data_IF_821291669598
#
_entry.id   IF_821291669598
#
_cell.length_a   1.000
_cell.length_b   1.000
_cell.length_c   1.000
_cell.angle_alpha   90.00
_cell.angle_beta   90.00
_cell.angle_gamma   90.00
#
_symmetry.space_group_name_H-M   'P 1'
#
loop_
_entity.id
_entity.type
_entity.pdbx_description
1 polymer ?
#
# COMPACT_ATOMS: atom_id res chain seq x y z
N UNK A 1 3.67 0.06 33.58
CA UNK A 1 4.81 0.84 32.75
C UNK A 1 3.95 1.20 31.84
N UNK A 2 4.36 2.32 31.31
CA UNK A 2 3.59 2.95 30.19
C UNK A 2 3.68 2.49 28.44
N UNK A 3 2.40 1.91 27.88
CA UNK A 3 2.85 1.11 27.03
C UNK A 3 2.60 1.87 25.47
N UNK A 4 3.71 1.56 24.66
CA UNK A 4 3.46 2.22 23.34
C UNK A 4 1.85 1.54 22.54
N UNK A 5 0.85 2.50 21.79
CA UNK A 5 -0.19 1.34 21.14
C UNK A 5 0.50 -0.25 20.43
N UNK A 6 1.83 -0.37 19.72
CA UNK A 6 2.14 -1.63 19.56
C UNK A 6 2.11 -2.22 20.56
N UNK A 7 2.70 -1.98 22.09
CA UNK A 7 2.14 -2.79 23.06
C UNK A 7 1.15 -3.56 23.10
N UNK A 8 0.15 -2.66 23.42
CA UNK A 8 -1.11 -2.70 23.94
C UNK A 8 -1.78 -4.09 22.54
N UNK A 9 -1.74 -3.79 21.72
CA UNK A 9 -1.90 -4.58 20.99
C UNK A 9 -1.24 -6.34 20.81
N UNK A 10 -0.27 -6.10 21.07
CA UNK A 10 1.05 -7.29 20.79
C UNK A 10 0.86 -8.29 22.14
N UNK A 11 0.56 -7.36 23.17
CA UNK A 11 0.68 -8.07 24.46
C UNK A 11 -0.94 -8.63 24.63
N UNK A 12 -1.62 -8.03 24.23
CA UNK A 12 -3.10 -9.10 24.37
C UNK A 12 -3.41 -10.46 23.31
N UNK A 13 -2.31 -10.49 22.45
CA UNK A 13 -2.39 -11.51 21.47
C UNK A 13 -1.63 -12.06 21.64
N UNK A 14 -0.38 -12.15 22.89
CA UNK A 14 0.02 -13.61 22.94
C UNK A 14 0.06 -14.25 23.81
N UNK A 15 -0.10 -15.47 23.06
CA UNK A 15 -0.74 -16.81 23.61
C UNK A 15 0.26 -17.19 24.25
N UNK A 16 1.63 -17.64 24.43
CA UNK A 16 2.69 -18.23 25.21
C UNK A 16 3.96 -17.11 24.62
N UNK A 17 4.70 -16.79 25.56
CA UNK A 17 5.97 -16.55 24.82
C UNK A 17 7.22 -18.15 25.35
N UNK A 18 7.95 -18.11 24.89
CA UNK A 18 8.72 -19.29 24.47
C UNK A 18 10.50 -18.84 25.27
N UNK A 19 10.61 -19.78 26.41
CA UNK A 19 11.43 -19.48 27.07
C UNK A 19 12.94 -19.26 26.30
N UNK A 20 13.49 -17.69 26.25
CA UNK A 20 14.73 -17.65 25.31
C UNK A 20 14.80 -17.29 23.83
N UNK A 21 13.17 -17.76 23.23
CA UNK A 21 12.96 -17.83 21.83
C UNK A 21 11.87 -16.94 21.48
N UNK A 22 10.68 -17.18 20.57
CA UNK A 22 9.60 -16.08 20.08
C UNK A 22 8.71 -16.13 20.61
N UNK A 23 8.17 -15.30 20.55
CA UNK A 23 6.35 -15.42 20.99
C UNK A 23 5.51 -15.92 20.16
N UNK A 24 4.93 -16.69 20.70
CA UNK A 24 3.06 -17.74 19.94
C UNK A 24 2.73 -16.49 19.90
N UNK A 25 2.35 -15.95 18.99
CA UNK A 25 0.72 -14.69 19.19
C UNK A 25 0.00 -15.05 17.84
N UNK A 26 -1.11 -15.15 18.48
CA UNK A 26 -2.80 -14.85 17.69
C UNK A 26 -2.87 -13.84 16.82
N UNK A 27 -3.42 -14.47 16.00
CA UNK A 27 -3.91 -13.93 14.79
C UNK A 27 -5.34 -13.54 14.43
N UNK A 28 -5.72 -12.46 14.27
CA UNK A 28 -7.54 -11.82 14.14
C UNK A 28 -7.85 -11.95 13.02
N UNK A 29 -6.79 -12.00 11.89
CA UNK A 29 -7.29 -12.21 10.04
C UNK A 29 -5.79 -12.85 9.52
N UNK A 30 -6.20 -13.55 8.37
CA UNK A 30 -5.55 -13.95 7.71
C UNK A 30 -6.27 -13.39 6.55
N UNK A 31 -5.15 -12.90 5.49
CA UNK A 31 -5.58 -12.72 3.85
C UNK A 31 -4.88 -13.68 3.53
N UNK A 32 -5.36 -13.87 2.25
CA UNK A 32 -4.89 -15.10 1.23
C UNK A 32 -5.09 -15.07 -0.59
N UNK A 33 -3.78 -14.26 -0.85
CA UNK A 33 -4.04 -14.73 -2.22
C UNK A 33 -3.30 -15.31 -3.51
N UNK A 34 -3.66 -15.39 -4.74
CA UNK A 34 -2.86 -16.51 -5.41
C UNK A 34 -1.82 -16.81 -5.34
N UNK A 35 -0.47 -15.96 -5.10
CA UNK A 35 0.72 -15.79 -5.24
C UNK A 35 1.29 -17.14 -4.28
N UNK A 36 0.84 -16.67 -2.82
CA UNK A 36 2.03 -16.98 -2.07
C UNK A 36 1.22 -17.90 -0.93
N UNK A 37 -0.49 -18.10 -0.97
CA UNK A 37 -1.08 -19.12 -0.45
C UNK A 37 -1.25 -20.59 -1.19
N UNK A 38 -0.62 -20.95 -2.38
CA UNK A 38 -1.21 -22.46 -2.76
C UNK A 38 -0.33 -23.52 -1.60
N UNK A 39 0.91 -23.28 -1.88
CA UNK A 39 1.78 -24.12 -1.35
C UNK A 39 1.27 -24.18 0.53
N UNK A 40 1.11 -23.52 1.12
CA UNK A 40 0.41 -23.48 2.29
C UNK A 40 -0.76 -24.31 2.47
N UNK A 41 -1.81 -24.07 1.12
CA UNK A 41 -3.45 -25.31 1.15
C UNK A 41 -2.49 -26.67 0.81
N UNK A 42 -1.78 -26.57 0.13
CA UNK A 42 -0.84 -28.37 -0.42
C UNK A 42 -0.49 -28.40 1.10
N UNK A 43 0.21 -28.29 1.90
CA UNK A 43 0.98 -28.29 3.03
C UNK A 43 -0.24 -28.70 3.97
N UNK A 44 -1.01 -28.20 4.00
CA UNK A 44 -2.51 -28.81 5.05
C UNK A 44 -3.11 -30.12 4.42
N UNK A 45 -3.56 -30.38 3.43
CA UNK A 45 -4.19 -31.34 2.83
C UNK A 45 -2.96 -32.62 2.98
N UNK A 46 -1.11 -32.46 2.81
CA UNK A 46 -0.57 -33.56 2.76
C UNK A 46 -0.41 -34.45 4.01
N UNK A 47 -0.76 -32.92 5.42
CA UNK A 47 -0.84 -33.44 6.95
C UNK A 47 -2.38 -33.57 7.22
N UNK A 48 -3.04 -33.66 6.46
CA UNK A 48 -4.72 -33.86 6.40
C UNK A 48 -4.91 -32.83 7.56
N UNK A 49 -4.57 -31.85 7.57
CA UNK A 49 -5.14 -30.56 8.57
C UNK A 49 -6.38 -29.68 7.83
N UNK A 50 -7.06 -29.42 8.78
CA UNK A 50 -8.54 -28.89 8.26
C UNK A 50 -7.76 -26.96 8.69
N UNK A 51 -8.46 -25.83 8.18
CA UNK A 51 -8.29 -24.69 8.56
C UNK A 51 -8.76 -24.71 9.83
N UNK A 52 -8.20 -24.16 11.01
CA UNK A 52 -8.55 -24.11 12.16
C UNK A 52 -9.93 -22.92 12.50
N UNK A 53 -9.68 -21.44 12.08
CA UNK A 53 -10.92 -20.72 11.88
C UNK A 53 -10.83 -20.36 10.82
N UNK A 54 -12.00 -21.05 9.60
CA UNK A 54 -12.43 -20.39 8.73
C UNK A 54 -12.54 -19.26 8.55
N UNK A 55 -13.81 -18.79 9.60
CA UNK A 55 -14.56 -17.17 9.87
C UNK A 55 -13.30 -16.59 10.07
N UNK A 56 -12.00 -16.48 9.77
CA UNK A 56 -11.00 -15.14 10.01
C UNK A 56 -9.80 -15.04 8.74
N UNK A 57 -10.66 -16.08 7.58
CA UNK A 57 -9.73 -15.79 6.56
C UNK A 57 -10.61 -15.74 5.27
N UNK A 58 -9.94 -14.51 4.99
CA UNK A 58 -10.53 -14.16 3.59
C UNK A 58 -9.57 -14.00 1.81
N UNK A 59 -9.91 -15.00 0.91
CA UNK A 59 -9.47 -15.12 0.14
C UNK A 59 -9.99 -14.13 -1.31
N UNK A 60 -8.62 -13.48 -1.61
CA UNK A 60 -8.90 -13.00 -3.15
C UNK A 60 -8.30 -12.83 -3.99
N UNK A 61 -8.08 -12.70 -5.23
CA UNK A 61 -6.79 -12.81 -6.20
C UNK A 61 -7.22 -10.98 -6.32
N UNK A 62 -5.49 -10.78 -6.59
CA UNK A 62 -5.27 -9.35 -7.03
C UNK A 62 -3.86 -9.14 -7.52
N UNK A 63 -3.39 -9.96 -8.03
CA UNK A 63 -1.79 -9.71 -8.21
C UNK A 63 -1.83 -10.41 -9.82
N UNK A 64 -2.44 -11.61 -9.99
CA UNK A 64 -2.81 -12.11 -11.27
C UNK A 64 -4.38 -11.81 -11.94
N UNK A 65 -4.22 -10.99 -11.77
CA UNK A 65 -5.74 -10.71 -12.38
C UNK A 65 -5.34 -9.61 -13.71
N UNK A 66 -6.29 -9.48 -14.45
CA UNK A 66 -5.90 -9.09 -15.99
C UNK A 66 -6.82 -7.48 -15.31
N UNK A 67 -6.31 -6.31 -16.15
CA UNK A 67 -7.24 -5.13 -15.69
C UNK A 67 -8.16 -4.82 -16.81
N UNK A 68 -8.18 -5.41 -17.70
CA UNK A 68 -9.12 -5.75 -18.78
C UNK A 68 -9.70 -7.08 -19.21
N UNK A 69 -11.47 -6.95 -19.66
CA UNK A 69 -11.74 -8.04 -20.09
C UNK A 69 -11.68 -9.38 -18.97
N UNK A 70 -11.99 -9.02 -17.84
CA UNK A 70 -12.22 -9.62 -16.55
C UNK A 70 -12.95 -10.42 -16.79
N UNK A 71 -14.49 -10.53 -17.25
CA UNK A 71 -15.52 -11.38 -17.59
C UNK A 71 -15.04 -12.65 -18.85
N UNK A 72 -13.81 -12.46 -19.18
CA UNK A 72 -13.01 -13.49 -19.88
C UNK A 72 -12.30 -14.46 -19.69
N UNK A 73 -11.82 -15.57 -19.49
CA UNK A 73 -10.86 -16.32 -19.08
C UNK A 73 -9.98 -15.77 -19.36
N UNK A 74 -9.04 -15.82 -18.05
CA UNK A 74 -6.98 -15.16 -18.28
C UNK A 74 -6.46 -16.05 -19.42
N UNK A 75 -6.02 -15.48 -19.98
CA UNK A 75 -5.24 -15.76 -21.35
C UNK A 75 -3.96 -16.49 -20.83
N UNK A 76 -3.29 -15.82 -19.77
CA UNK A 76 -1.73 -16.40 -19.11
C UNK A 76 -2.39 -17.65 -18.65
N UNK A 77 -1.92 -19.05 -18.90
CA UNK A 77 -2.02 -20.16 -18.10
C UNK A 77 -1.21 -19.99 -16.82
N UNK A 78 -0.27 -19.52 -16.71
CA UNK A 78 0.07 -19.69 -15.30
C UNK A 78 -0.82 -18.56 -14.03
N UNK A 79 -0.91 -17.27 -14.83
CA UNK A 79 -1.75 -16.46 -13.43
C UNK A 79 -3.39 -17.22 -13.62
N UNK A 80 -3.80 -17.45 -15.05
CA UNK A 80 -4.54 -18.61 -14.93
C UNK A 80 -4.74 -19.68 -14.00
N UNK A 81 -4.04 -20.53 -13.37
CA UNK A 81 -3.45 -21.94 -12.67
C UNK A 81 -3.39 -21.19 -11.38
N UNK A 82 -3.09 -19.95 -10.84
CA UNK A 82 -2.85 -19.26 -9.56
C UNK A 82 -4.02 -19.38 -9.43
N UNK A 83 -4.99 -17.89 -10.44
CA UNK A 83 -6.49 -17.82 -9.38
C UNK A 83 -7.33 -19.32 -9.77
N UNK A 84 -7.19 -19.54 -10.68
CA UNK A 84 -8.44 -20.95 -10.14
C UNK A 84 -7.68 -22.00 -9.14
N UNK A 85 -6.56 -21.84 -9.01
CA UNK A 85 -6.13 -22.47 -7.36
C UNK A 85 -6.79 -21.89 -6.30
N UNK A 86 -6.19 -20.60 -6.30
CA UNK A 86 -7.03 -20.06 -5.18
C UNK A 86 -8.91 -20.56 -4.94
N UNK A 87 -9.29 -19.92 -5.77
CA UNK A 87 -10.86 -20.22 -5.66
C UNK A 87 -10.88 -21.93 -5.37
N UNK A 88 -10.23 -22.68 -5.71
CA UNK A 88 -10.20 -24.06 -5.28
C UNK A 88 -9.87 -24.72 -3.85
N UNK A 89 -9.07 -24.21 -3.75
CA UNK A 89 -8.78 -23.76 -1.97
C UNK A 89 -9.81 -23.19 -1.45
N UNK A 90 -9.76 -22.34 -1.09
CA UNK A 90 -11.07 -21.53 -0.65
C UNK A 90 -12.57 -22.19 -0.69
N UNK A 91 -12.83 -23.02 -1.92
CA UNK A 91 -13.85 -23.94 -1.96
C UNK A 91 -13.37 -25.31 -0.91
N UNK A 92 -12.57 -25.77 -1.30
CA UNK A 92 -12.12 -27.16 -0.56
C UNK A 92 -12.28 -26.76 1.21
N UNK A 93 -12.19 -25.63 1.16
CA UNK A 93 -11.50 -25.21 3.07
C UNK A 93 -12.59 -24.31 3.76
N UNK A 94 -13.36 -24.25 3.00
CA UNK A 94 -14.83 -24.05 2.92
C UNK A 94 -14.53 -22.07 3.70
N UNK A 95 -13.45 -21.49 2.94
CA UNK A 95 -13.08 -19.92 3.37
C UNK A 95 -14.33 -19.18 2.60
N UNK A 96 -14.27 -17.82 2.41
CA UNK A 96 -14.74 -16.76 1.99
C UNK A 96 -14.16 -16.29 1.13
N UNK A 97 -14.44 -16.14 -0.16
CA UNK A 97 -13.54 -15.74 -1.24
C UNK A 97 -14.48 -15.00 -2.32
N UNK A 98 -13.22 -13.25 -2.47
CA UNK A 98 -14.08 -13.37 -3.71
C UNK A 98 -13.19 -13.00 -4.62
N UNK A 99 -13.91 -13.83 -5.80
CA UNK A 99 -13.15 -13.87 -6.92
C UNK A 99 -13.47 -12.64 -7.90
N UNK A 100 -12.51 -12.31 -8.88
CA UNK A 100 -12.32 -11.60 -10.09
C UNK A 100 -13.31 -10.90 -10.36
N UNK A 101 -14.72 -11.45 -10.35
CA UNK A 101 -15.91 -10.68 -11.06
C UNK A 101 -16.77 -10.11 -9.45
N UNK A 102 -16.68 -11.11 -8.29
CA UNK A 102 -17.39 -10.51 -7.34
C UNK A 102 -17.06 -8.90 -6.89
N UNK A 103 -18.22 -8.07 -6.88
CA UNK A 103 -17.99 -6.99 -6.81
C UNK A 103 -17.12 -6.37 -5.53
N UNK A 104 -17.03 -7.31 -4.45
CA UNK A 104 -16.03 -7.58 -3.23
C UNK A 104 -14.86 -7.23 -3.51
N UNK A 105 -14.24 -8.15 -4.52
CA UNK A 105 -13.33 -7.96 -5.12
C UNK A 105 -12.21 -7.29 -5.12
N UNK A 106 -11.22 -7.07 -5.21
CA UNK A 106 -9.70 -5.72 -5.48
C UNK A 106 -8.75 -5.96 -4.65
N UNK A 107 -7.33 -5.32 -4.52
CA UNK A 107 -6.64 -5.39 -3.53
C UNK A 107 -7.01 -5.83 -2.76
N UNK A 108 -6.44 -6.33 -2.16
CA UNK A 108 -6.66 -7.10 -0.32
C UNK A 108 -6.63 -6.39 0.66
N UNK A 109 -5.48 -5.14 0.32
CA UNK A 109 -5.12 -4.06 1.27
C UNK A 109 -5.88 -2.76 1.05
N UNK A 110 -6.47 -2.55 -0.21
CA UNK A 110 -7.65 -1.89 0.16
C UNK A 110 -9.27 -2.22 0.25
N UNK A 111 -9.38 -3.81 0.05
CA UNK A 111 -10.89 -4.45 -0.26
C UNK A 111 -10.59 -4.65 1.79
N UNK A 112 -9.79 -4.75 2.85
CA UNK A 112 -9.35 -5.03 3.83
C UNK A 112 -10.00 -4.02 4.75
N UNK A 113 -9.56 -3.03 4.66
CA UNK A 113 -10.25 -1.74 5.08
C UNK A 113 -11.17 -1.28 4.48
N UNK A 114 -11.76 -1.31 3.57
CA UNK A 114 -12.64 -0.63 2.91
C UNK A 114 -14.16 -1.31 3.16
N UNK A 115 -14.06 -2.73 3.52
CA UNK A 115 -15.16 -3.61 3.94
C UNK A 115 -15.26 -3.72 4.97
N UNK A 116 -14.26 -2.59 6.44
CA UNK A 116 -14.62 -2.90 7.49
C UNK A 116 -13.95 -4.73 8.15
N UNK A 117 -13.19 -5.10 7.39
CA UNK A 117 -12.72 -6.47 7.61
C UNK A 117 -11.05 -6.53 8.44
N UNK A 118 -11.02 -5.08 8.31
CA UNK A 118 -9.30 -4.70 9.30
C UNK A 118 -10.13 -3.56 10.15
N UNK A 119 -9.89 -3.76 11.81
CA UNK A 119 -10.29 -2.85 12.62
C UNK A 119 -9.11 -2.66 13.48
N UNK A 120 -9.80 -1.70 14.32
CA UNK A 120 -9.04 -0.82 15.35
C UNK A 120 -8.22 -2.34 16.27
N UNK A 121 -7.18 -2.25 17.24
CA UNK A 121 -6.57 -3.18 17.69
C UNK A 121 -5.98 -4.93 17.39
N UNK A 122 -6.95 -5.15 15.97
CA UNK A 122 -6.74 -6.65 15.51
C UNK A 122 -4.94 -6.61 14.74
N UNK A 123 -4.51 -8.00 15.24
CA UNK A 123 -3.17 -8.61 14.73
C UNK A 123 -3.54 -9.15 13.19
N UNK A 124 -2.91 -8.61 11.94
CA UNK A 124 -3.64 -8.86 10.83
C UNK A 124 -2.36 -9.64 10.35
N UNK A 125 -2.12 -10.71 9.61
CA UNK A 125 -1.28 -11.37 8.47
C UNK A 125 -1.60 -11.38 7.01
N UNK A 126 -0.74 -11.64 5.82
CA UNK A 126 -0.83 -12.12 4.50
C UNK A 126 0.15 -12.12 3.72
N UNK A 127 0.19 -13.38 3.01
CA UNK A 127 1.84 -13.43 2.27
C UNK A 127 2.45 -12.36 1.14
N UNK A 128 2.06 -11.05 1.39
CA UNK A 128 2.46 -9.93 1.01
C UNK A 128 2.75 -8.77 2.37
N UNK A 129 4.22 -8.43 1.87
CA UNK A 129 4.86 -7.05 2.64
C UNK A 129 4.01 -5.80 3.47
N UNK A 130 2.96 -5.60 1.66
CA UNK A 130 2.38 -3.99 1.65
C UNK A 130 0.76 -4.27 3.16
N UNK A 131 0.82 -5.88 3.66
CA UNK A 131 -0.01 -6.26 4.98
C UNK A 131 0.47 -4.83 5.76
N UNK A 132 1.68 -3.95 5.87
CA UNK A 132 1.50 -3.33 6.76
C UNK A 132 0.62 -1.83 6.34
N UNK A 133 -0.12 -2.00 5.33
CA UNK A 133 -1.26 -1.10 5.11
C UNK A 133 -2.27 -0.61 6.08
N UNK A 134 -2.67 -2.09 6.77
CA UNK A 134 -3.53 -2.62 7.64
C UNK A 134 -3.59 -1.68 9.16
N UNK A 135 -1.89 -1.37 9.39
CA UNK A 135 -1.87 -0.46 10.36
C UNK A 135 -2.24 0.96 10.62
N UNK A 136 -2.41 1.30 9.57
CA UNK A 136 -3.51 2.94 9.02
C UNK A 136 -4.53 2.60 10.17
N UNK A 137 -5.44 1.79 10.14
CA UNK A 137 -6.74 1.59 11.27
C UNK A 137 -5.89 1.18 12.54
N UNK A 138 -5.00 1.39 13.08
CA UNK A 138 -4.60 0.91 14.75
C UNK A 138 -4.69 -0.37 14.68
N UNK A 139 -4.22 -1.41 13.43
CA UNK A 139 -4.00 -2.82 14.30
C UNK A 139 -2.34 -2.82 13.78
N UNK A 140 -1.93 -4.08 14.58
CA UNK A 140 -0.80 -4.75 14.45
C UNK A 140 -0.61 -5.72 12.99
N UNK A 141 -0.27 -4.86 11.76
CA UNK A 141 0.17 -5.90 10.61
C UNK A 141 1.27 -6.08 10.10
N UNK A 142 1.29 -7.39 9.47
CA UNK A 142 2.69 -7.40 8.56
C UNK A 142 2.33 -8.37 7.81
N UNK A 143 3.78 -8.62 7.06
CA UNK A 143 3.81 -9.92 6.04
C UNK A 143 4.28 -11.05 7.07
N UNK A 144 3.65 -11.98 5.85
CA UNK A 144 4.77 -13.27 6.19
C UNK A 144 5.00 -14.41 5.21
N UNK A 145 5.91 -15.27 5.57
CA UNK A 145 6.35 -16.24 4.54
C UNK A 145 5.11 -17.45 4.46
N UNK A 146 5.41 -18.13 3.04
CA UNK A 146 4.15 -19.11 2.83
C UNK A 146 4.20 -20.15 3.93
N UNK A 147 5.16 -20.44 4.64
CA UNK A 147 5.26 -21.77 5.40
C UNK A 147 4.27 -21.09 6.94
N UNK A 148 4.80 -19.37 7.22
CA UNK A 148 3.90 -18.95 8.67
C UNK A 148 2.29 -18.94 7.88
N UNK A 149 1.60 -18.98 6.80
CA UNK A 149 0.54 -18.73 6.17
C UNK A 149 -0.18 -20.22 6.57
N UNK A 150 0.75 -21.48 6.56
CA UNK A 150 0.19 -22.55 6.58
C UNK A 150 0.30 -22.58 8.03
N UNK A 151 1.30 -22.24 8.72
CA UNK A 151 0.86 -22.48 10.13
C UNK A 151 -0.61 -21.57 10.82
N UNK A 152 -0.54 -20.49 10.31
CA UNK A 152 -1.42 -19.67 10.71
C UNK A 152 -3.20 -20.55 10.37
N UNK A 153 -2.97 -20.65 9.27
CA UNK A 153 -4.19 -21.61 8.71
C UNK A 153 -4.83 -23.19 9.61
N UNK A 154 -3.50 -23.83 9.73
CA UNK A 154 -3.65 -24.76 10.96
C UNK A 154 -4.23 -24.51 12.66
N UNK A 155 -3.77 -23.33 13.01
CA UNK A 155 -3.50 -23.17 14.31
C UNK A 155 -4.28 -21.68 14.86
N UNK A 156 -3.94 -21.10 13.92
CA UNK A 156 -4.51 -19.05 14.62
C UNK A 156 -3.08 -18.35 14.72
N UNK A 157 -2.55 -19.07 15.01
CA UNK A 157 -1.22 -18.70 15.65
C UNK A 157 -0.37 -18.61 14.85
N UNK A 158 1.33 -17.69 15.24
CA UNK A 158 2.37 -17.62 14.65
C UNK A 158 3.42 -17.03 15.77
N UNK A 159 4.49 -17.75 15.11
CA UNK A 159 6.00 -17.51 16.21
C UNK A 159 6.36 -16.64 16.02
N UNK A 160 6.58 -15.37 16.41
CA UNK A 160 7.35 -14.21 16.16
C UNK A 160 8.35 -13.64 17.01
N UNK A 161 9.46 -13.13 16.38
CA UNK A 161 10.08 -12.15 17.78
C UNK A 161 9.63 -11.23 18.16
N UNK A 162 9.63 -10.42 18.92
CA UNK A 162 9.33 -9.08 18.47
C UNK A 162 10.31 -8.13 17.94
N UNK A 163 9.36 -7.03 17.40
CA UNK A 163 10.39 -5.91 17.16
C UNK A 163 10.98 -5.11 18.14
N UNK A 164 11.14 -4.28 17.97
CA UNK A 164 11.72 -2.73 18.55
C UNK A 164 10.37 -1.98 17.96
N UNK A 165 10.58 -0.96 18.81
CA UNK A 165 9.09 0.32 18.35
C UNK A 165 10.06 1.54 17.62
N UNK A 166 9.52 2.49 17.02
CA UNK A 166 10.22 3.68 16.71
C UNK A 166 8.55 4.52 16.55
N UNK A 167 8.72 5.82 17.31
CA UNK A 167 7.98 6.58 17.07
C UNK A 167 8.48 7.67 15.55
N UNK A 168 7.97 7.82 14.55
CA UNK A 168 7.92 9.19 13.43
C UNK A 168 7.02 9.45 13.70
N UNK A 169 7.21 11.02 14.52
CA UNK A 169 6.38 12.46 14.36
C UNK A 169 6.46 13.40 13.33
N UNK A 170 5.36 13.75 13.00
CA UNK A 170 5.47 15.31 11.78
C UNK A 170 4.09 15.94 12.30
N UNK A 171 5.26 17.25 12.37
CA UNK A 171 4.14 18.23 13.15
C UNK A 171 4.30 19.43 11.89
N UNK A 172 2.93 20.39 11.97
CA UNK A 172 2.88 21.23 11.07
C UNK A 172 1.58 20.79 10.22
N UNK A 173 1.85 21.64 8.93
CA UNK A 173 0.30 21.30 7.71
C UNK A 173 1.24 21.34 6.62
N UNK A 174 0.70 20.34 5.53
CA UNK A 174 1.22 19.81 4.21
C UNK A 174 1.06 21.02 3.17
N UNK A 175 1.85 21.32 2.44
CA UNK A 175 2.03 22.46 1.56
C UNK A 175 1.18 22.25 0.54
N UNK A 176 0.70 22.98 -0.19
CA UNK A 176 -0.41 23.16 -1.33
C UNK A 176 0.33 22.23 -2.64
N UNK A 177 -0.36 20.92 -2.91
CA UNK A 177 -0.11 19.99 -3.90
C UNK A 177 0.94 18.61 -3.51
N UNK A 178 0.83 19.18 -1.99
CA UNK A 178 1.69 17.46 -1.54
C UNK A 178 0.60 16.73 -0.51
N UNK A 179 1.23 15.29 -0.85
CA UNK A 179 -0.24 14.28 -0.27
C UNK A 179 0.56 13.30 0.56
N UNK A 180 0.38 12.26 1.51
CA UNK A 180 0.59 11.58 2.17
C UNK A 180 1.76 10.69 1.28
N UNK A 181 1.80 10.38 0.14
CA UNK A 181 2.81 10.03 -1.10
C UNK A 181 4.40 10.62 -0.87
N UNK A 182 3.89 12.02 -0.86
CA UNK A 182 5.12 12.84 -0.82
C UNK A 182 5.83 13.19 0.59
N UNK A 183 5.25 12.92 1.46
CA UNK A 183 5.24 12.60 2.98
C UNK A 183 6.58 11.15 3.17
N UNK A 184 5.79 10.24 2.48
CA UNK A 184 6.46 9.12 2.67
C UNK A 184 7.79 9.15 1.76
N UNK A 185 7.79 9.47 0.44
CA UNK A 185 8.92 9.29 -0.61
C UNK A 185 9.86 10.50 0.43
N UNK A 186 9.86 11.57 1.03
CA UNK A 186 10.94 12.99 1.91
C UNK A 186 11.37 11.92 2.74
N UNK A 187 10.34 11.13 3.92
CA UNK A 187 11.03 10.71 4.70
C UNK A 187 12.01 9.49 4.46
N UNK A 188 11.86 8.64 3.41
CA UNK A 188 12.55 8.05 2.57
C UNK A 188 13.54 7.88 2.10
N UNK A 189 14.07 9.34 1.39
CA UNK A 189 15.46 10.13 1.35
C UNK A 189 15.94 10.80 2.22
N UNK A 190 15.20 10.87 3.51
CA UNK A 190 16.54 11.36 4.69
C UNK A 190 16.84 9.82 5.56
N UNK A 191 15.58 9.04 5.54
CA UNK A 191 16.07 7.62 6.17
C UNK A 191 16.78 6.75 5.71
N UNK A 192 16.85 6.35 4.37
CA UNK A 192 16.84 5.41 3.35
C UNK A 192 15.76 4.36 3.44
N UNK A 193 16.57 3.21 2.82
CA UNK A 193 15.18 1.85 2.34
C UNK A 193 15.99 0.68 4.04
N UNK A 194 16.57 1.46 4.78
CA UNK A 194 17.09 0.46 5.62
C UNK A 194 16.90 1.08 6.97
N UNK A 195 16.21 2.71 6.79
CA UNK A 195 15.88 3.33 8.24
C UNK A 195 15.26 3.09 9.48
N UNK A 196 14.31 2.18 9.15
CA UNK A 196 13.54 1.39 10.24
C UNK A 196 13.65 -0.41 10.37
N UNK A 197 14.93 -0.67 9.18
CA UNK A 197 15.16 -2.23 9.91
C UNK A 197 14.96 -2.70 11.05
N UNK A 198 14.07 -3.56 11.74
CA UNK A 198 13.97 -4.43 12.95
C UNK A 198 12.73 -3.40 13.70
N UNK A 199 12.62 -2.49 13.03
CA UNK A 199 11.40 -1.86 13.91
C UNK A 199 9.89 -1.93 13.38
N UNK A 200 9.07 -1.52 14.48
CA UNK A 200 7.57 -1.10 13.82
C UNK A 200 7.22 -0.16 14.36
N UNK A 201 6.98 0.76 13.58
CA UNK A 201 7.06 1.97 13.26
C UNK A 201 5.75 2.76 13.93
N UNK A 202 4.97 3.80 14.61
CA UNK A 202 3.80 4.59 14.89
C UNK A 202 4.35 5.92 14.79
N UNK A 203 3.66 6.03 13.83
CA UNK A 203 3.20 7.68 13.22
C UNK A 203 2.19 8.48 13.87
N UNK A 204 3.22 9.64 14.65
CA UNK A 204 2.31 10.26 14.89
C UNK A 204 2.52 12.00 14.40
N UNK A 205 2.06 13.07 15.15
CA UNK A 205 2.49 14.28 14.95
C UNK A 205 1.18 14.98 14.87
N UNK A 206 0.77 16.35 14.25
CA UNK A 206 -0.25 16.80 13.67
C UNK A 206 -0.59 16.93 11.99
N UNK A 207 0.78 16.55 11.47
CA UNK A 207 0.43 16.37 9.91
C UNK A 207 -0.15 14.72 9.57
N UNK A 208 0.13 13.87 10.67
CA UNK A 208 -0.31 12.87 10.57
C UNK A 208 -1.61 12.72 10.74
N UNK A 209 -1.85 13.58 11.86
CA UNK A 209 -3.83 13.17 12.42
C UNK A 209 -4.70 14.21 11.66
N UNK A 210 -4.23 14.83 10.62
CA UNK A 210 -4.92 15.67 9.72
C UNK A 210 -4.98 15.42 8.48
N UNK A 211 -4.34 13.60 8.11
CA UNK A 211 -4.47 13.11 7.16
C UNK A 211 -5.53 12.57 7.08
N UNK A 212 -6.42 12.46 5.73
CA UNK A 212 -7.75 11.30 5.71
C UNK A 212 -7.43 10.00 5.94
N UNK A 213 -8.06 8.98 5.89
CA UNK A 213 -7.50 7.71 5.79
C UNK A 213 -6.71 6.77 5.13
N UNK A 214 -7.26 7.73 3.39
CA UNK A 214 -6.98 6.96 2.68
C UNK A 214 -4.73 7.23 2.55
N UNK A 215 -4.81 8.78 3.31
CA UNK A 215 -3.49 9.00 3.45
C UNK A 215 -2.86 8.29 4.45
N UNK A 216 -3.62 7.95 5.39
CA UNK A 216 -2.52 7.70 6.80
C UNK A 216 -2.48 5.87 5.97
N UNK A 217 -3.33 4.93 5.19
CA UNK A 217 -3.37 4.19 4.63
C UNK A 217 -2.34 4.15 3.77
N UNK A 218 -1.68 4.66 3.05
CA UNK A 218 -0.49 5.43 2.15
C UNK A 218 0.53 5.31 2.99
N UNK A 219 0.50 6.03 4.09
CA UNK A 219 2.05 6.37 4.80
C UNK A 219 1.93 4.80 5.31
N UNK A 220 1.24 4.25 6.02
CA UNK A 220 1.75 2.39 6.48
C UNK A 220 2.26 1.54 5.54
N UNK A 221 1.20 1.73 4.21
CA UNK A 221 1.74 1.22 3.15
C UNK A 221 3.47 1.17 2.75
N UNK A 222 3.83 2.26 3.12
CA UNK A 222 4.94 2.81 2.64
C UNK A 222 6.46 2.65 3.48
N UNK A 223 5.77 2.23 4.64
CA UNK A 223 6.52 1.72 6.31
C UNK A 223 7.82 0.26 5.64
N UNK A 224 7.24 -0.22 5.17
CA UNK A 224 8.40 -1.13 4.58
C UNK A 224 9.12 -1.13 3.79
N UNK A 225 8.98 0.22 2.99
CA UNK A 225 9.93 0.36 1.79
C UNK A 225 11.30 1.21 2.29
N UNK A 226 11.06 1.30 4.13
CA UNK A 226 12.28 1.75 4.57
C UNK A 226 12.50 0.89 5.50
N UNK A 227 12.25 -0.81 5.13
CA UNK A 227 12.50 -1.82 6.23
C UNK A 227 12.26 -2.46 7.14
N UNK A 228 10.92 -1.40 7.91
CA UNK A 228 10.40 -1.69 8.76
C UNK A 228 9.59 -3.05 8.75
N UNK A 229 9.14 -3.65 10.03
CA UNK A 229 8.38 -4.76 9.93
C UNK A 229 6.87 -4.16 10.03
N UNK A 230 6.60 -3.07 10.07
CA UNK A 230 4.89 -2.74 9.72
C UNK A 230 4.74 -1.08 9.76
N UNK A 231 3.37 -0.46 10.01
CA UNK A 231 3.44 0.79 10.41
C UNK A 231 2.24 0.72 10.55
N UNK A 232 1.87 2.18 11.76
CA UNK A 232 0.67 2.30 12.60
C UNK A 232 0.41 3.74 12.32
N UNK A 233 -0.96 3.77 12.82
CA UNK A 233 -0.91 5.06 13.52
C UNK A 233 -2.10 4.70 14.11
N UNK A 234 -2.18 5.53 15.52
CA UNK A 234 -3.59 5.54 16.78
C UNK A 234 -4.72 5.57 15.70
N UNK A 235 -5.24 4.38 16.13
CA UNK A 235 -7.51 4.97 15.43
C UNK A 235 -8.19 6.25 16.52
N UNK A 236 -8.17 7.21 15.53
CA UNK A 236 -8.74 8.54 16.11
C UNK A 236 -10.77 8.36 15.58
N UNK A 237 -11.15 9.78 15.65
CA UNK A 237 -12.37 9.97 15.07
C UNK A 237 -12.37 9.70 13.50
N UNK A 238 -11.26 9.78 12.65
CA UNK A 238 -11.22 9.78 11.21
C UNK A 238 -11.14 8.45 10.95
N UNK A 239 -10.32 7.53 11.82
CA UNK A 239 -10.62 6.20 11.71
C UNK A 239 -12.16 5.65 12.00
N UNK A 240 -12.79 5.98 12.70
CA UNK A 240 -14.14 5.74 13.24
C UNK A 240 -15.18 5.50 12.66
N UNK A 241 -15.37 7.20 11.82
CA UNK A 241 -15.89 7.66 10.62
C UNK A 241 -15.55 6.46 9.48
N UNK A 242 -14.35 6.45 9.09
CA UNK A 242 -13.93 5.05 7.85
C UNK A 242 -14.27 4.23 8.11
N UNK A 243 -14.73 3.16 9.17
CA UNK A 243 -15.21 1.92 9.57
C UNK A 243 -16.65 1.81 9.69
N UNK A 244 -17.40 3.18 10.04
CA UNK A 244 -18.66 3.50 10.67
C UNK A 244 -19.54 3.04 9.27
N UNK A 245 -20.78 1.94 9.42
CA UNK A 245 -21.75 1.73 8.25
C UNK A 245 -21.16 0.34 7.06
N UNK A 246 -19.81 -0.20 7.51
CA UNK A 246 -18.80 -0.89 6.67
C UNK A 246 -19.67 -2.16 6.90
N UNK A 247 -19.67 -3.11 5.79
CA UNK A 247 -20.41 -4.51 5.74
C UNK A 247 -20.09 -4.94 6.96
N UNK A 248 -18.74 -5.29 7.52
CA UNK A 248 -18.10 -6.04 8.43
C UNK A 248 -18.12 -5.86 9.64
N UNK A 249 -18.17 -4.15 9.57
CA UNK A 249 -17.89 -3.03 10.71
C UNK A 249 -19.22 -3.73 12.23
N UNK A 250 -18.73 -3.56 13.79
CA UNK A 250 -19.60 -3.55 14.64
C UNK A 250 -20.89 -2.92 13.96
N UNK A 251 -22.17 -3.26 14.78
CA UNK A 251 -23.25 -2.52 14.79
C UNK A 251 -24.11 -2.12 15.90
N UNK A 252 -24.70 -1.19 15.95
CA UNK A 252 -25.12 -1.07 17.24
C UNK A 252 -25.18 -1.15 18.72
N UNK A 253 -25.17 -2.07 19.35
CA UNK A 253 -25.05 -1.63 21.06
C UNK A 253 -23.09 -2.06 20.90
N UNK A 254 -22.87 -2.98 19.50
CA UNK A 254 -21.44 -3.79 19.32
C UNK A 254 -20.54 -2.19 19.43
N UNK A 255 -20.50 -2.06 18.24
CA UNK A 255 -20.02 -0.41 17.54
C UNK A 255 -19.60 0.25 18.56
N UNK A 256 -20.93 0.62 19.83
CA UNK A 256 -20.33 1.68 20.96
C UNK A 256 -19.46 1.02 21.59
N UNK A 257 -19.53 -0.38 21.84
CA UNK A 257 -18.31 -0.63 22.82
C UNK A 257 -17.08 -1.22 21.99
N UNK A 258 -17.36 -0.93 20.74
CA UNK A 258 -15.89 -1.31 19.85
C UNK A 258 -15.19 0.62 19.91
N UNK A 259 -16.11 1.54 19.46
CA UNK A 259 -15.60 2.49 19.60
C UNK A 259 -14.71 3.14 21.22
N UNK A 260 -15.51 2.41 22.14
CA UNK A 260 -15.19 2.91 23.62
C UNK A 260 -13.73 2.13 23.77
N UNK A 261 -13.78 0.75 23.67
CA UNK A 261 -11.93 0.17 23.48
C UNK A 261 -11.17 0.67 22.29
N UNK A 262 -11.26 1.07 21.06
CA UNK A 262 -10.75 1.69 20.31
C UNK A 262 -9.73 2.93 20.42
N UNK A 263 -10.58 3.80 21.33
CA UNK A 263 -10.24 5.17 22.40
C UNK A 263 -9.18 4.84 23.10
N UNK A 264 -9.18 3.50 23.61
CA UNK A 264 -7.98 3.65 24.59
C UNK A 264 -6.52 3.15 23.33
N UNK A 265 -6.65 2.81 22.29
CA UNK A 265 -5.91 2.31 21.83
C UNK A 265 -5.30 3.56 21.11
N UNK A 266 -3.96 3.82 21.84
CA UNK A 266 -3.39 5.15 21.33
C UNK A 266 -1.89 4.27 22.77
N UNK A 267 -1.10 4.93 22.44
CA UNK A 267 0.42 4.73 23.15
C UNK A 267 0.43 6.05 24.61
N UNK A 268 0.46 5.43 25.72
CA UNK A 268 0.69 6.61 26.53
C UNK A 268 1.16 7.26 26.47
N UNK A 269 1.21 8.57 27.36
CA UNK A 269 1.77 9.82 27.29
C UNK A 269 3.59 9.24 27.74
N UNK A 270 3.56 8.68 28.46
CA UNK A 270 5.04 8.72 28.87
C UNK A 270 5.72 7.62 28.34
N UNK A 271 5.16 6.83 27.69
CA UNK A 271 5.35 5.95 26.40
C UNK A 271 7.17 5.74 26.03
N UNK A 272 7.89 5.12 26.18
CA UNK A 272 9.18 4.69 25.69
C UNK A 272 9.36 4.38 24.10
N UNK A 273 10.00 4.93 23.33
CA UNK A 273 10.26 4.10 22.15
C UNK A 273 12.10 3.81 21.95
N UNK A 274 12.18 2.68 21.35
CA UNK A 274 13.67 2.56 21.02
C UNK A 274 13.90 3.48 20.11
N UNK A 275 13.36 4.15 19.18
CA UNK A 275 13.86 5.26 18.66
C UNK A 275 12.81 6.12 17.95
N UNK A 276 13.25 7.87 17.92
CA UNK A 276 12.25 8.49 17.95
C UNK A 276 12.59 9.35 16.75
N UNK A 277 12.42 9.95 15.59
CA UNK A 277 12.51 10.69 14.72
C UNK A 277 11.28 11.77 14.23
N UNK A 278 11.90 13.21 14.33
CA UNK A 278 11.27 14.18 13.56
C UNK A 278 11.13 15.09 12.25
N UNK A 279 10.18 15.22 11.98
CA UNK A 279 9.93 15.98 10.62
C UNK A 279 9.17 17.05 10.50
N UNK A 280 9.46 18.14 10.29
CA UNK A 280 8.29 19.45 10.17
C UNK A 280 7.67 19.29 8.30
N UNK A 281 6.38 19.06 8.25
CA UNK A 281 5.46 19.29 7.24
C UNK A 281 5.95 19.85 6.15
N UNK A 282 6.35 21.30 6.43
CA UNK A 282 6.54 22.74 5.87
C UNK A 282 7.86 22.46 5.22
N UNK A 283 8.67 21.34 5.55
CA UNK A 283 10.23 20.82 4.89
C UNK A 283 9.84 19.86 3.36
N UNK A 284 8.69 19.57 3.86
CA UNK A 284 7.40 18.86 2.78
C UNK A 284 7.42 19.45 1.33
N UNK A 285 7.85 19.20 0.12
CA UNK A 285 7.08 19.66 -0.88
C UNK A 285 6.63 18.12 -2.04
N UNK A 286 6.37 18.43 -3.16
CA UNK A 286 5.74 17.47 -3.82
C UNK A 286 7.32 16.89 -4.64
N UNK A 287 6.96 14.97 -4.46
CA UNK A 287 8.44 14.70 -4.20
C UNK A 287 8.67 13.37 -5.59
N UNK A 288 9.60 13.18 -6.05
CA UNK A 288 10.13 12.35 -7.30
C UNK A 288 10.91 11.31 -7.03
N UNK A 289 11.19 10.15 -7.20
CA UNK A 289 12.19 9.13 -7.39
C UNK A 289 12.98 9.76 -8.60
N UNK A 290 14.10 9.73 -8.53
CA UNK A 290 15.61 10.07 -9.54
C UNK A 290 16.35 8.11 -9.82
N UNK A 291 16.24 7.49 -9.14
CA UNK A 291 16.76 6.39 -9.23
C UNK A 291 15.81 5.22 -9.36
N UNK A 292 16.44 3.90 -8.53
CA UNK A 292 15.52 2.06 -8.90
C UNK A 292 15.71 1.83 -7.19
N UNK A 293 15.55 2.67 -6.21
CA UNK A 293 14.83 2.43 -4.76
C UNK A 293 14.22 3.74 -4.66
N UNK A 294 12.85 3.64 -3.85
CA UNK A 294 12.23 4.67 -2.95
C UNK A 294 12.94 5.63 -2.56
N UNK A 295 13.85 5.32 -1.78
CA UNK A 295 15.14 6.24 -0.78
C UNK A 295 15.67 7.11 -1.79
N UNK A 296 15.85 6.52 -3.19
CA UNK A 296 16.45 7.90 -4.03
C UNK A 296 15.27 9.03 -4.98
N UNK A 297 15.30 9.45 -3.71
CA UNK A 297 13.39 10.57 -4.15
C UNK A 297 14.54 11.87 -3.66
N UNK A 298 13.52 13.44 -4.71
CA UNK A 298 14.02 14.30 -4.23
C UNK A 298 12.88 14.99 -3.95
N UNK A 299 12.65 16.36 -3.79
CA UNK A 299 11.91 17.53 -4.09
C UNK A 299 12.03 17.72 -5.76
N UNK A 300 10.35 17.83 -6.51
CA UNK A 300 10.52 17.81 -8.05
C UNK A 300 10.98 19.19 -8.42
N UNK A 301 11.50 19.79 -7.59
CA UNK A 301 12.13 21.32 -7.80
C UNK A 301 13.60 21.49 -8.15
N UNK A 302 13.82 20.07 -7.24
CA UNK A 302 15.48 20.08 -6.60
C UNK A 302 16.43 19.09 -7.98
N UNK A 303 18.01 19.16 -7.76
CA UNK A 303 18.28 18.52 -8.90
C UNK A 303 18.97 16.83 -7.73
N UNK A 304 19.01 16.31 -8.76
CA UNK A 304 20.22 14.92 -8.94
C UNK A 304 21.26 15.06 -7.79
N UNK A 305 21.09 14.91 -6.81
CA UNK A 305 22.74 14.73 -6.06
C UNK A 305 24.09 14.45 -6.94
N UNK A 306 24.86 15.56 -6.59
CA UNK A 306 26.36 15.10 -7.39
C UNK A 306 27.45 14.57 -6.40
N UNK A 307 27.23 14.18 -5.59
CA UNK A 307 28.46 14.17 -4.07
C UNK A 307 28.10 12.48 -3.49
N UNK A 308 27.39 11.98 -4.36
CA UNK A 308 26.85 10.04 -3.85
C UNK A 308 28.02 9.61 -5.05
N UNK A 309 29.36 9.23 -4.26
CA UNK A 309 30.24 7.97 -5.40
C UNK A 309 29.91 6.74 -4.89
N UNK A 310 28.80 5.86 -4.43
CA UNK A 310 28.03 5.10 -4.34
C UNK A 310 28.82 4.16 -5.90
N UNK A 311 28.75 3.15 -5.70
CA UNK A 311 28.58 2.03 -7.16
C UNK A 311 26.87 2.14 -7.44
N UNK A 312 26.32 1.86 -6.32
CA UNK A 312 24.59 1.54 -6.55
C UNK A 312 24.47 2.80 -7.23
N UNK A 313 24.87 4.03 -6.62
CA UNK A 313 23.83 5.48 -7.19
C UNK A 313 24.33 5.84 -8.56
N UNK A 314 25.68 5.30 -8.99
CA UNK A 314 26.32 5.48 -10.67
C UNK A 314 25.19 4.90 -11.31
N UNK A 315 25.29 3.05 -10.54
CA UNK A 315 24.58 1.73 -11.50
C UNK A 315 22.55 2.34 -11.34
N UNK A 316 22.66 2.68 -10.54
CA UNK A 316 21.23 3.57 -11.15
C UNK A 316 20.44 4.48 -11.90
N UNK A 317 21.39 5.56 -11.80
CA UNK A 317 21.65 6.38 -12.77
C UNK A 317 21.99 6.20 -14.69
N UNK A 318 22.55 4.68 -14.21
CA UNK A 318 23.16 4.49 -15.81
C UNK A 318 22.02 3.95 -16.54
N UNK A 319 20.91 3.02 -15.50
CA UNK A 319 19.83 2.32 -15.56
C UNK A 319 18.70 3.43 -16.12
N UNK A 320 18.70 4.26 -15.11
CA UNK A 320 17.30 5.58 -15.63
C UNK A 320 17.80 6.85 -16.37
N UNK A 321 19.19 6.73 -17.06
CA UNK A 321 19.87 7.06 -17.85
C UNK A 321 19.68 8.74 -17.58
N UNK A 322 19.95 9.39 -16.59
CA UNK A 322 20.00 10.26 -15.89
C UNK A 322 21.58 11.01 -15.14
N UNK A 323 21.55 11.94 -15.26
CA UNK A 323 23.22 12.54 -14.87
C UNK A 323 23.16 12.81 -13.74
N UNK A 324 23.97 13.29 -12.39
CA UNK A 324 24.11 13.77 -11.38
C UNK A 324 24.15 15.61 -11.50
N UNK A 325 23.12 16.46 -11.16
CA UNK A 325 22.98 17.89 -10.77
C UNK A 325 21.89 17.92 -12.12
N UNK A 326 21.06 17.07 -12.52
CA UNK A 326 20.02 16.68 -13.45
C UNK A 326 19.05 17.24 -13.10
N UNK A 327 17.99 18.08 -13.35
CA UNK A 327 17.15 18.67 -13.15
C UNK A 327 16.20 17.24 -13.98
N UNK A 328 14.70 16.96 -13.18
CA UNK A 328 13.90 16.34 -13.70
C UNK A 328 12.75 16.89 -14.31
N UNK A 329 12.75 18.13 -13.96
CA UNK A 329 11.46 19.42 -14.69
C UNK A 329 11.63 19.30 -16.34
N UNK A 330 10.56 19.00 -16.64
CA UNK A 330 10.25 19.08 -18.34
C UNK A 330 10.81 18.13 -19.04
N UNK A 331 11.14 16.68 -18.31
CA UNK A 331 11.97 15.63 -18.73
C UNK A 331 10.63 14.97 -19.63
N UNK A 332 10.40 14.46 -20.62
CA UNK A 332 9.53 14.00 -21.55
C UNK A 332 9.32 12.42 -21.04
N UNK A 333 8.07 12.11 -20.11
CA UNK A 333 7.68 11.01 -20.09
C UNK A 333 6.66 10.31 -21.49
N UNK A 334 6.63 8.99 -21.27
CA UNK A 334 5.95 7.99 -22.00
C UNK A 334 4.68 7.81 -21.43
N UNK A 335 4.26 6.76 -20.03
CA UNK A 335 3.54 6.63 -19.43
C UNK A 335 2.85 7.11 -18.03
N UNK A 336 2.15 7.08 -17.44
CA UNK A 336 1.43 7.55 -16.32
C UNK A 336 0.82 6.06 -15.53
N UNK A 337 1.28 5.94 -14.41
CA UNK A 337 0.42 4.55 -13.86
C UNK A 337 -0.13 5.54 -12.46
N UNK A 338 -1.39 5.53 -12.03
CA UNK A 338 -2.41 5.32 -11.14
C UNK A 338 -3.25 4.43 -11.18
N UNK A 339 -2.69 4.14 -9.52
CA UNK A 339 -3.33 2.71 -8.77
C UNK A 339 -2.33 1.84 -7.59
N UNK A 340 -2.15 0.79 -7.66
CA UNK A 340 -1.56 -0.32 -6.41
C UNK A 340 -2.37 0.11 -5.25
N UNK A 341 -2.01 -0.54 -4.29
CA UNK A 341 -2.17 -0.49 -2.96
C UNK A 341 -2.29 0.18 -2.47
N UNK A 342 -1.17 1.17 -2.88
CA UNK A 342 -0.25 2.69 -2.61
C UNK A 342 -1.98 3.39 -2.56
N UNK A 343 -2.35 3.89 -3.86
CA UNK A 343 -2.69 5.01 -4.30
C UNK A 343 -3.96 4.75 -5.43
N UNK A 344 -4.65 3.58 -5.42
CA UNK A 344 -6.12 2.86 -5.98
C UNK A 344 -6.86 3.34 -5.32
N UNK A 345 -7.34 4.56 -4.30
CA UNK A 345 -8.20 4.53 -3.61
C UNK A 345 -9.10 5.90 -4.50
N UNK A 346 -10.38 6.15 -3.61
CA UNK A 346 -11.14 6.64 -4.36
C UNK A 346 -10.58 8.08 -3.86
N UNK A 347 -10.27 9.04 -3.17
CA UNK A 347 -9.14 10.42 -3.03
C UNK A 347 -8.11 10.28 -3.58
N UNK A 348 -7.57 9.47 -4.53
CA UNK A 348 -6.44 9.67 -5.46
C UNK A 348 -7.26 10.11 -6.94
N UNK A 349 -8.14 8.79 -7.28
CA UNK A 349 -8.70 9.46 -8.15
C UNK A 349 -9.80 10.66 -8.45
N UNK A 350 -9.79 11.54 -7.03
CA UNK A 350 -10.77 12.77 -6.90
C UNK A 350 -9.16 13.42 -7.33
N UNK A 351 -8.32 13.29 -6.39
CA UNK A 351 -6.85 14.41 -6.08
C UNK A 351 -6.66 14.14 -8.18
N UNK A 352 -6.42 13.05 -8.71
CA UNK A 352 -5.86 13.04 -9.87
C UNK A 352 -7.03 13.89 -11.11
N UNK A 353 -8.13 13.79 -10.67
CA UNK A 353 -9.15 14.15 -12.14
C UNK A 353 -9.71 15.61 -11.40
N UNK A 354 -9.01 16.25 -10.51
CA UNK A 354 -9.13 17.51 -9.92
C UNK A 354 -8.06 18.16 -10.87
N UNK A 355 -6.94 17.95 -10.86
CA UNK A 355 -5.96 18.46 -11.94
C UNK A 355 -6.00 18.34 -13.51
N UNK A 356 -6.87 17.36 -13.76
CA UNK A 356 -6.73 17.09 -15.37
C UNK A 356 -8.88 17.95 -15.99
N UNK A 357 -9.43 18.03 -15.00
CA UNK A 357 -10.31 18.70 -15.34
C UNK A 357 -10.60 19.64 -16.56
N UNK A 358 -11.19 19.39 -17.35
CA UNK A 358 -11.42 20.54 -18.51
C UNK A 358 -10.22 20.72 -19.39
N UNK A 359 -8.51 19.70 -19.43
CA UNK A 359 -7.66 19.64 -19.74
C UNK A 359 -7.35 18.18 -20.49
N UNK A 360 -6.80 18.25 -21.32
CA UNK A 360 -6.51 16.92 -22.34
C UNK A 360 -5.04 16.45 -21.83
N UNK A 361 -5.24 14.90 -22.07
CA UNK A 361 -3.89 14.56 -21.86
C UNK A 361 -2.73 15.11 -22.79
N UNK A 362 -1.87 14.49 -22.91
CA UNK A 362 -0.55 15.27 -23.96
C UNK A 362 -0.70 13.38 -24.60
N UNK A 363 -0.92 13.45 -25.56
CA UNK A 363 -1.03 12.72 -26.63
C UNK A 363 -0.52 11.36 -26.69
N UNK A 364 1.01 12.33 -26.74
CA UNK A 364 2.09 10.48 -26.49
C UNK A 364 1.60 9.78 -25.22
N UNK A 365 1.19 10.21 -24.60
CA UNK A 365 0.94 9.35 -22.92
C UNK A 365 0.67 8.66 -22.93
N UNK A 366 0.37 7.56 -22.44
CA UNK A 366 -0.24 6.27 -22.12
C UNK A 366 -0.35 6.13 -20.90
N UNK A 367 -1.60 6.51 -20.19
CA UNK A 367 -2.12 6.16 -19.38
C UNK A 367 -3.06 4.93 -18.51
N UNK A 368 -2.56 4.47 -17.34
CA UNK A 368 -3.01 3.45 -16.96
C UNK A 368 -3.94 3.70 -15.10
N UNK A 369 -5.15 4.28 -15.47
CA UNK A 369 -5.66 4.49 -14.15
C UNK A 369 -6.69 3.53 -13.78
N UNK A 370 -6.30 2.55 -12.68
CA UNK A 370 -6.06 1.70 -11.95
C UNK A 370 -7.22 1.64 -10.99
N UNK A 371 -8.10 1.57 -10.85
CA UNK A 371 -9.72 1.58 -9.19
C UNK A 371 -8.33 0.05 -8.33
N UNK A 372 -8.41 0.39 -7.29
CA UNK A 372 -8.07 -0.54 -6.45
C UNK A 372 -8.68 -2.12 -5.89
N UNK A 373 -9.99 -1.78 -6.25
CA UNK A 373 -11.45 -2.31 -5.81
C UNK A 373 -12.11 -1.77 -6.92
N UNK A 374 -13.38 -2.84 -6.85
CA UNK A 374 -14.80 -2.66 -7.49
C UNK A 374 -15.63 -1.92 -6.64
N UNK A 375 -15.72 -1.52 -5.36
CA UNK A 375 -16.09 -0.88 -4.30
C UNK A 375 -15.52 0.92 -5.17
N UNK A 376 -14.18 1.10 -5.52
CA UNK A 376 -13.79 2.30 -5.53
C UNK A 376 -13.86 2.79 -7.03
N UNK A 377 -14.29 1.49 -7.91
CA UNK A 377 -14.50 1.62 -9.46
C UNK A 377 -15.99 2.28 -9.57
N UNK A 378 -16.91 1.50 -8.45
CA UNK A 378 -18.49 2.05 -8.87
C UNK A 378 -18.12 3.57 -7.87
N UNK A 379 -17.76 4.18 -7.01
CA UNK A 379 -17.59 5.43 -6.27
C UNK A 379 -17.31 6.37 -7.64
N UNK A 380 -15.90 5.99 -8.83
CA UNK A 380 -15.59 6.94 -9.44
C UNK A 380 -16.87 7.24 -10.80
N UNK A 381 -17.13 6.40 -10.72
CA UNK A 381 -18.51 6.18 -11.89
C UNK A 381 -19.98 7.00 -11.09
N UNK A 382 -20.48 7.13 -9.58
CA UNK A 382 -20.99 7.45 -8.62
C UNK A 382 -21.05 9.22 -8.66
N UNK A 383 -19.51 9.56 -8.60
CA UNK A 383 -18.77 10.84 -8.36
C UNK A 383 -18.89 11.44 -9.81
N UNK A 384 -19.31 10.65 -11.00
CA UNK A 384 -19.01 11.16 -12.11
C UNK A 384 -17.47 11.62 -12.62
N UNK A 385 -16.77 11.21 -11.83
CA UNK A 385 -15.00 11.34 -12.19
C UNK A 385 -14.79 10.66 -13.32
N UNK A 386 -15.23 9.27 -13.72
CA UNK A 386 -15.21 8.76 -14.95
C UNK A 386 -15.22 9.72 -16.55
N UNK A 387 -16.42 10.27 -16.66
CA UNK A 387 -17.17 11.13 -17.78
C UNK A 387 -15.68 12.32 -17.57
N UNK A 388 -15.53 12.85 -16.53
CA UNK A 388 -14.42 14.24 -16.84
C UNK A 388 -12.86 13.35 -17.20
N UNK A 389 -12.86 12.30 -16.40
CA UNK A 389 -10.90 11.43 -17.13
C UNK A 389 -11.59 11.24 -18.78
N UNK A 390 -12.46 10.69 -19.11
CA UNK A 390 -12.93 10.55 -20.59
C UNK A 390 -12.54 11.60 -21.67
N UNK A 391 -13.32 12.75 -20.60
CA UNK A 391 -13.36 14.09 -21.68
C UNK A 391 -11.72 14.50 -21.56
N UNK A 392 -11.27 13.92 -20.76
CA UNK A 392 -9.65 14.67 -20.49
C UNK A 392 -9.05 13.57 -21.94
N UNK A 393 -9.47 12.45 -21.85
CA UNK A 393 -8.42 11.50 -22.84
C UNK A 393 -8.05 10.54 -22.24
N UNK A 394 -8.69 10.08 -20.96
CA UNK A 394 -8.35 8.85 -20.04
C UNK A 394 -8.98 7.38 -20.00
N UNK A 395 -8.40 6.40 -20.40
CA UNK A 395 -9.47 5.47 -19.51
C UNK A 395 -9.05 4.86 -18.54
N UNK A 396 -10.06 4.30 -18.05
CA UNK A 396 -10.10 3.95 -16.29
C UNK A 396 -10.03 2.35 -16.61
N UNK A 397 -9.22 1.54 -16.23
CA UNK A 397 -9.56 0.10 -16.13
C UNK A 397 -10.03 -0.59 -15.51
N UNK A 398 -9.96 -2.33 -15.17
CA UNK A 398 -10.84 -2.81 -13.77
C UNK A 398 -9.57 -3.54 -12.89
N UNK A 399 -10.26 -2.87 -11.91
CA UNK A 399 -9.36 -3.45 -10.83
C UNK A 399 -8.41 -4.35 -10.77
N UNK A 400 -7.29 -4.43 -10.04
CA UNK A 400 -6.32 -4.94 -9.68
C UNK A 400 -4.89 -4.14 -9.52
N UNK A 401 -3.87 -5.46 -9.29
CA UNK A 401 -2.51 -4.74 -9.05
C UNK A 401 -1.66 -4.13 -10.57
N UNK A 402 -2.22 -4.68 -11.79
CA UNK A 402 -1.53 -4.15 -13.18
C UNK A 402 -0.42 -3.75 -12.80
N UNK A 403 0.36 -3.09 -13.53
CA UNK A 403 1.94 -2.45 -13.43
C UNK A 403 2.74 -2.77 -12.37
N UNK A 404 1.61 -1.98 -11.61
CA UNK A 404 2.23 -2.10 -9.92
C UNK A 404 3.45 -3.26 -9.67
N UNK A 405 2.96 -4.55 -10.32
CA UNK A 405 3.95 -5.46 -9.88
C UNK A 405 4.24 -6.39 -11.37
N UNK A 406 3.50 -6.10 -12.88
CA UNK A 406 3.52 -6.48 -14.04
C UNK A 406 3.75 -7.92 -13.83
N UNK A 407 3.09 -8.60 -13.51
CA UNK A 407 2.39 -9.99 -13.25
C UNK A 407 1.54 -10.65 -14.43
N UNK A 408 1.23 -9.50 -14.86
CA UNK A 408 -0.01 -9.85 -15.77
C UNK A 408 0.46 -8.71 -17.15
N UNK A 409 -0.39 -8.70 -18.06
CA UNK A 409 0.07 -7.85 -19.23
C UNK A 409 0.57 -6.63 -19.61
N UNK A 410 -0.07 -6.09 -18.33
CA UNK A 410 0.16 -4.32 -18.08
C UNK A 410 1.92 -4.28 -17.91
N UNK A 411 2.79 -4.61 -18.95
CA UNK A 411 4.04 -3.92 -18.24
C UNK A 411 4.31 -3.04 -19.96
N UNK A 412 5.26 -2.32 -18.93
CA UNK A 412 5.96 -0.74 -19.59
C UNK A 412 7.09 -1.33 -20.37
N UNK A 413 7.25 -1.15 -21.82
CA UNK A 413 8.50 -1.72 -22.60
C UNK A 413 9.77 -0.74 -21.65
N UNK A 414 10.62 -1.55 -22.35
CA UNK A 414 11.83 -0.85 -22.45
C UNK A 414 12.39 0.41 -22.83
N UNK A 415 13.07 0.92 -21.37
CA UNK A 415 13.73 2.75 -21.80
C UNK A 415 12.46 3.47 -21.76
N UNK A 416 11.68 2.96 -21.58
CA UNK A 416 10.31 4.21 -21.61
C UNK A 416 9.96 4.60 -19.85
N UNK A 417 9.76 5.95 -20.08
CA UNK A 417 10.19 6.63 -18.26
C UNK A 417 8.01 6.46 -18.02
N UNK A 418 7.90 5.91 -16.89
CA UNK A 418 6.66 5.79 -16.26
C UNK A 418 6.52 6.68 -15.19
N UNK A 419 5.60 7.84 -14.81
CA UNK A 419 5.74 8.59 -13.55
C UNK A 419 4.17 7.40 -13.02
N UNK A 420 4.77 7.18 -11.36
CA UNK A 420 3.94 6.11 -11.35
C UNK A 420 3.76 5.75 -9.78
N UNK A 421 2.37 5.96 -9.23
CA UNK A 421 2.03 6.03 -7.93
C UNK A 421 2.05 4.41 -7.47
N UNK A 422 2.59 3.31 -7.45
CA UNK A 422 3.55 2.62 -6.89
C UNK A 422 4.12 2.44 -5.48
N UNK A 423 4.64 1.21 -5.35
CA UNK A 423 5.32 1.07 -4.26
C UNK A 423 6.78 1.24 -4.13
N UNK A 424 6.97 0.66 -5.44
CA UNK A 424 8.36 0.14 -5.80
C UNK A 424 9.02 0.75 -7.59
N UNK A 425 10.14 1.35 -7.25
CA UNK A 425 10.73 1.10 -8.43
C UNK A 425 11.66 1.03 -9.02
N UNK A 426 12.03 -0.55 -8.47
CA UNK A 426 13.85 -1.33 -8.90
C UNK A 426 13.43 -1.46 -10.05
N UNK A 427 14.61 -2.15 -10.47
CA UNK A 427 14.59 -2.56 -12.58
C UNK A 427 14.06 -2.98 -12.56
N UNK A 428 13.38 -3.37 -13.54
CA UNK A 428 12.48 -4.10 -14.29
C UNK A 428 10.56 -4.30 -13.36
N UNK A 429 10.47 -3.28 -12.32
CA UNK A 429 9.60 -3.57 -11.19
C UNK A 429 8.26 -3.62 -12.46
N UNK A 430 7.99 -2.76 -13.41
CA UNK A 430 6.84 -2.19 -14.31
C UNK A 430 7.14 -2.85 -15.40
N UNK A 431 8.21 -3.77 -15.55
CA UNK A 431 8.43 -4.56 -17.05
C UNK A 431 10.05 -4.62 -17.36
N UNK A 432 10.72 -5.28 -18.24
CA UNK A 432 11.78 -5.67 -18.10
C UNK A 432 12.23 -4.40 -18.87
N UNK A 433 13.39 -3.72 -18.68
CA UNK A 433 13.88 -2.44 -18.60
C UNK A 433 12.88 -1.02 -18.66
N UNK A 434 12.06 -1.04 -18.30
CA UNK A 434 11.21 -0.19 -17.60
C UNK A 434 11.71 0.66 -16.87
N UNK A 435 11.99 2.21 -17.09
CA UNK A 435 12.24 3.40 -15.70
C UNK A 435 11.25 3.57 -15.20
N UNK A 436 11.14 4.06 -14.00
CA UNK A 436 9.94 4.00 -13.14
C UNK A 436 10.14 4.67 -11.92
N UNK A 437 9.60 6.03 -12.10
CA UNK A 437 9.75 7.53 -10.98
C UNK A 437 8.72 7.29 -10.17
N UNK A 438 8.81 6.99 -9.03
CA UNK A 438 7.44 7.19 -7.97
C UNK A 438 7.32 8.52 -7.86
N UNK A 439 6.03 8.91 -7.82
CA UNK A 439 5.26 9.91 -7.27
C UNK A 439 4.17 10.23 -6.64
N UNK A 440 3.44 11.07 -6.35
CA UNK A 440 2.09 11.44 -5.45
C UNK A 440 0.97 11.47 -7.38
N UNK A 441 -0.43 10.66 -6.92
CA UNK A 441 -1.44 11.11 -7.73
C UNK A 441 -1.62 12.34 -8.09
N UNK A 442 -1.43 13.29 -7.80
CA UNK A 442 -1.00 15.18 -8.24
C UNK A 442 0.19 15.41 -9.41
N UNK A 443 1.10 14.67 -9.31
CA UNK A 443 2.27 14.72 -9.32
C UNK A 443 2.02 13.51 -11.20
N UNK A 444 1.60 12.90 -10.66
CA UNK A 444 1.26 11.77 -11.94
C UNK A 444 0.26 12.32 -12.93
N UNK A 445 -0.77 13.06 -12.31
CA UNK A 445 -1.98 13.67 -13.28
C UNK A 445 -1.30 15.13 -13.85
N UNK A 446 -0.32 15.81 -13.25
CA UNK A 446 0.45 16.85 -13.98
C UNK A 446 1.04 16.81 -15.03
N UNK A 447 2.46 15.47 -14.81
CA UNK A 447 3.10 14.72 -16.17
C UNK A 447 1.99 13.97 -16.86
N UNK A 448 0.48 13.80 -16.57
CA UNK A 448 -0.23 13.39 -17.67
C UNK A 448 -1.21 14.06 -18.56
N UNK A 449 -0.98 15.35 -17.62
CA UNK A 449 -1.42 16.22 -18.57
C UNK A 449 -0.47 16.82 -19.88
N UNK A 450 0.76 17.02 -19.41
CA UNK A 450 1.84 17.82 -19.69
C UNK A 450 2.70 17.02 -20.90
N UNK A 451 2.88 15.73 -20.66
CA UNK A 451 3.51 15.20 -21.29
C UNK A 451 5.47 15.32 -20.65
N UNK A 452 5.10 16.01 -19.79
CA UNK A 452 6.91 15.64 -19.15
C UNK A 452 6.48 15.98 -17.77
N UNK A 453 7.76 15.66 -16.91
CA UNK A 453 7.63 15.86 -15.23
C UNK A 453 7.44 17.45 -15.24
N UNK A 454 6.07 17.50 -14.22
CA UNK A 454 5.80 19.07 -13.57
C UNK A 454 5.45 19.07 -12.62
N UNK A 455 5.97 20.17 -12.07
CA UNK A 455 5.55 20.75 -10.56
C UNK A 455 3.88 20.63 -10.77
N UNK A 456 3.09 20.03 -9.74
CA UNK A 456 1.49 20.14 -9.57
C UNK A 456 1.28 21.20 -9.15
N UNK A 457 2.41 21.96 -8.54
CA UNK A 457 1.48 23.64 -7.78
C UNK A 457 1.32 24.41 -9.16
N UNK A 458 2.15 24.49 -10.21
CA UNK A 458 1.85 25.16 -11.16
C UNK A 458 0.48 25.32 -11.68
N UNK A 459 -0.36 23.64 -11.09
CA UNK A 459 -1.45 24.12 -11.91
C UNK A 459 -2.89 23.42 -11.03
N UNK A 460 -2.64 23.86 -9.73
CA UNK A 460 -3.45 23.96 -9.22
C UNK A 460 -4.22 25.16 -8.94
#
# INVERSE_FOLDING_TARGET
MANTLFDKIWDAHVVQKVEEGPTQLYIDRLYCHEVTSPQAFAGLRARGVKVFRPDHVYCMPDHNTPTHDQDKPIEDPVSKTQVDTLAKNAKDFGLAHFGMMDKRNGIIHVVGPERGLTLPGMTIVCGDSHTSTHGAMGAVAFGIGTSEVEMVLASQCILQSRPKTMRITIDGELGKGVTAKDMALYMMSKMTTSGATGFFVEYAGSAVRNLSMEGRLTLCNLSIEMGARGGMVAPDEVTFEYIKGREHAPKGVDWDKAVSHWKTLKSDDDAVFDKEVRFDAADIQPMITYGTNPGMGMGITEHIPVDDKSASFKKSLDYMGFQPGESLLGKKIDYVFLGACTNGRIEDFRAFTSLVRGKKKADHVIAWLVPGSWMVDAQIREEGLDKILEEAGFAIRQPGCSACLAMNDDKIPAGKYSVSTSNRNFEGRQGPGARTLLASPLVAAAAAGTGVITDPRELI
#
